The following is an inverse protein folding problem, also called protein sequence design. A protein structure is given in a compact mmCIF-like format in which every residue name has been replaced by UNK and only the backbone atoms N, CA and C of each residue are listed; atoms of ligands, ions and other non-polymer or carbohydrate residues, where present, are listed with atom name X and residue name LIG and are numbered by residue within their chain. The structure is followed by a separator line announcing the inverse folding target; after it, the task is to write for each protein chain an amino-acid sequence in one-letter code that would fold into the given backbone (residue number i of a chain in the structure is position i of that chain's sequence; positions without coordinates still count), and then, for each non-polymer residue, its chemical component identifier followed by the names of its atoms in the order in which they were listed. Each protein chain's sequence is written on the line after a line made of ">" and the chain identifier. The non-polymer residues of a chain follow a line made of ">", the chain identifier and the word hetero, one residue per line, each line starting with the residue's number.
data_IF_840686885348
#
_entry.id   IF_840686885348
#
_cell.length_a   1.000
_cell.length_b   1.000
_cell.length_c   1.000
_cell.angle_alpha   90.00
_cell.angle_beta   90.00
_cell.angle_gamma   90.00
#
_symmetry.space_group_name_H-M   'P 1'
#
loop_
_entity.id
_entity.type
_entity.pdbx_description
1 polymer ?
#
# COMPACT_ATOMS: atom_id res chain seq x y z
N UNK A 1 -19.56 -46.75 18.00
CA UNK A 1 -18.12 -46.19 18.33
C UNK A 1 -17.09 -46.44 17.44
N UNK A 2 -16.36 -44.85 16.71
CA UNK A 2 -15.56 -44.91 15.56
C UNK A 2 -14.65 -44.69 16.50
N UNK A 3 -13.74 -45.87 16.31
CA UNK A 3 -12.10 -45.87 16.57
C UNK A 3 -11.68 -44.36 15.97
N UNK A 4 -11.12 -43.58 16.39
CA UNK A 4 -10.25 -42.41 15.84
C UNK A 4 -8.73 -43.14 15.88
N UNK A 5 -8.21 -44.01 14.65
CA UNK A 5 -6.82 -43.98 14.92
C UNK A 5 -6.34 -42.80 14.60
N UNK A 6 -5.59 -41.77 15.03
CA UNK A 6 -4.45 -41.03 15.37
C UNK A 6 -3.70 -41.25 14.08
N UNK A 7 -3.19 -40.18 13.16
CA UNK A 7 -2.10 -40.28 12.91
C UNK A 7 -0.45 -40.35 13.82
N UNK A 8 0.25 -41.38 12.95
CA UNK A 8 1.66 -41.51 13.99
C UNK A 8 2.38 -41.10 12.74
N UNK A 9 3.77 -41.02 13.58
CA UNK A 9 5.24 -40.69 12.47
C UNK A 9 6.26 -41.68 12.90
N UNK A 10 6.85 -42.61 12.20
CA UNK A 10 8.15 -43.30 12.85
C UNK A 10 9.01 -42.48 13.13
N UNK A 11 10.04 -42.56 14.37
CA UNK A 11 11.23 -42.07 14.23
C UNK A 11 12.17 -43.61 14.67
N UNK A 12 13.45 -42.84 14.53
CA UNK A 12 14.81 -43.88 14.31
C UNK A 12 15.07 -43.20 15.47
N UNK A 13 15.38 -43.98 16.37
CA UNK A 13 16.16 -43.51 17.98
C UNK A 13 18.10 -44.11 17.43
N UNK A 14 18.57 -43.50 18.57
CA UNK A 14 19.67 -43.48 18.08
C UNK A 14 20.74 -44.99 17.86
N UNK A 15 20.16 -45.85 18.65
CA UNK A 15 20.32 -47.36 19.01
C UNK A 15 19.81 -48.11 17.09
N UNK A 16 19.30 -46.95 16.37
CA UNK A 16 18.92 -47.72 14.87
C UNK A 16 17.56 -48.21 15.19
N UNK A 17 17.09 -48.54 16.59
CA UNK A 17 15.27 -48.82 16.12
C UNK A 17 14.40 -47.46 15.87
N UNK A 18 13.35 -48.44 15.36
CA UNK A 18 12.03 -47.40 14.64
C UNK A 18 10.85 -47.33 15.69
N UNK A 19 10.81 -46.14 16.36
CA UNK A 19 9.82 -46.26 17.23
C UNK A 19 8.39 -45.35 16.88
N UNK A 20 7.54 -45.77 16.82
CA UNK A 20 5.92 -44.73 16.43
C UNK A 20 5.89 -43.53 17.51
N UNK A 21 5.56 -42.27 16.99
CA UNK A 21 5.54 -41.57 17.89
C UNK A 21 4.18 -40.63 17.30
N UNK A 22 2.97 -40.56 18.06
CA UNK A 22 1.86 -39.48 17.47
C UNK A 22 2.10 -38.05 17.71
N UNK A 23 2.07 -37.37 16.42
CA UNK A 23 2.27 -36.13 16.34
C UNK A 23 1.12 -35.22 17.00
N UNK A 24 -0.27 -35.77 16.74
CA UNK A 24 -1.48 -35.21 18.08
C UNK A 24 -1.32 -35.68 19.48
N UNK A 25 -1.69 -35.17 20.35
CA UNK A 25 -2.10 -35.31 21.71
C UNK A 25 -3.43 -35.44 21.96
N UNK A 26 -4.06 -36.71 22.24
CA UNK A 26 -5.31 -36.63 22.07
C UNK A 26 -5.92 -35.67 22.43
N UNK A 27 -7.49 -35.68 22.52
CA UNK A 27 -8.08 -34.57 22.07
C UNK A 27 -8.55 -34.70 23.76
N UNK A 28 -7.98 -33.67 24.64
CA UNK A 28 -8.32 -33.57 26.13
C UNK A 28 -9.54 -33.79 26.55
N UNK A 29 -9.95 -35.25 27.64
CA UNK A 29 -10.98 -35.36 27.93
C UNK A 29 -11.88 -34.08 28.36
N UNK A 30 -13.43 -34.53 28.02
CA UNK A 30 -14.51 -33.36 27.63
C UNK A 30 -14.16 -32.32 29.45
N UNK A 31 -14.14 -33.22 30.93
CA UNK A 31 -13.80 -32.91 32.04
C UNK A 31 -12.11 -32.13 31.92
N UNK A 32 -11.24 -32.52 31.38
CA UNK A 32 -10.22 -31.67 30.68
C UNK A 32 -9.99 -30.61 30.23
N UNK A 33 -11.29 -30.00 29.20
CA UNK A 33 -11.50 -28.78 28.69
C UNK A 33 -11.53 -28.15 29.86
N UNK A 34 -10.46 -26.45 29.93
CA UNK A 34 -10.08 -25.37 30.36
C UNK A 34 -12.13 -24.37 29.44
N UNK A 35 -12.59 -24.38 29.86
CA UNK A 35 -13.74 -23.27 29.43
C UNK A 35 -13.14 -22.20 28.94
N UNK A 36 -13.96 -21.67 27.97
CA UNK A 36 -13.05 -20.69 26.58
C UNK A 36 -13.11 -19.36 27.42
N UNK A 37 -13.69 -19.09 28.36
CA UNK A 37 -13.82 -17.68 29.33
C UNK A 37 -12.47 -18.36 30.72
N UNK A 38 -12.14 -19.09 30.81
CA UNK A 38 -10.69 -19.18 31.56
C UNK A 38 -9.72 -19.36 30.91
N UNK A 39 -9.59 -18.95 29.54
CA UNK A 39 -8.33 -18.93 28.76
C UNK A 39 -8.34 -17.65 28.18
N UNK A 40 -9.33 -16.39 29.03
CA UNK A 40 -9.42 -15.25 28.70
C UNK A 40 -9.37 -14.45 29.76
N UNK A 41 -8.81 -15.33 30.84
CA UNK A 41 -8.65 -14.89 32.29
C UNK A 41 -7.47 -14.48 32.61
N UNK A 42 -6.39 -14.83 31.46
CA UNK A 42 -4.86 -14.82 31.35
C UNK A 42 -4.86 -13.14 31.94
N UNK A 43 -4.04 -12.64 33.46
CA UNK A 43 -3.48 -11.45 33.66
C UNK A 43 -4.57 -10.30 34.01
N UNK A 44 -5.21 -10.66 35.08
CA UNK A 44 -5.24 -9.65 35.76
C UNK A 44 -4.32 -8.59 36.12
N UNK A 45 -4.11 -7.17 35.98
CA UNK A 45 -2.64 -6.76 35.95
C UNK A 45 -1.86 -6.24 37.62
N UNK A 46 -0.79 -7.59 37.58
CA UNK A 46 0.12 -7.25 38.76
C UNK A 46 0.64 -5.66 38.37
N UNK A 47 -0.12 -5.17 39.93
CA UNK A 47 0.76 -3.61 39.83
C UNK A 47 1.73 -3.44 39.53
N UNK A 48 2.17 -2.60 38.16
CA UNK A 48 3.30 -1.74 37.87
C UNK A 48 3.24 -0.43 38.71
N UNK A 49 4.74 -0.19 39.53
CA UNK A 49 4.62 1.45 39.84
C UNK A 49 4.56 1.86 38.95
N UNK A 50 4.00 3.15 39.05
CA UNK A 50 3.93 4.45 38.52
C UNK A 50 4.90 5.04 38.09
N UNK A 51 5.20 5.23 37.16
CA UNK A 51 5.67 5.89 35.56
C UNK A 51 5.06 6.90 34.63
N UNK A 52 4.74 8.32 35.03
CA UNK A 52 3.81 9.08 34.55
C UNK A 52 5.34 9.29 32.77
N UNK A 53 4.47 9.26 31.79
CA UNK A 53 5.37 10.09 30.86
C UNK A 53 3.87 11.32 30.32
N UNK A 54 4.19 12.78 30.51
CA UNK A 54 3.61 13.60 29.93
C UNK A 54 3.30 13.72 27.86
N UNK A 55 2.52 12.87 27.75
CA UNK A 55 1.88 13.00 26.18
C UNK A 55 1.12 13.82 25.86
N UNK A 56 0.24 14.22 26.49
CA UNK A 56 -0.95 15.06 25.55
C UNK A 56 -0.06 15.13 24.29
N UNK A 57 -0.51 14.26 23.60
CA UNK A 57 -0.45 14.25 22.07
C UNK A 57 -1.86 14.52 21.69
N UNK A 58 -2.32 15.84 21.37
CA UNK A 58 -3.43 15.95 20.77
C UNK A 58 -3.38 14.87 19.77
N UNK A 59 -4.87 13.51 19.76
CA UNK A 59 -4.79 13.30 18.62
C UNK A 59 -5.89 13.88 17.89
N UNK A 60 -5.45 14.28 16.45
CA UNK A 60 -6.16 14.94 15.39
C UNK A 60 -7.34 14.03 15.31
N UNK A 61 -8.27 14.54 16.32
CA UNK A 61 -9.45 13.60 16.12
C UNK A 61 -10.37 13.80 14.88
N UNK A 62 -9.72 13.98 13.64
CA UNK A 62 -10.27 14.39 12.37
C UNK A 62 -11.87 13.46 11.87
N UNK A 63 -12.13 12.08 12.49
CA UNK A 63 -13.14 12.63 12.42
C UNK A 63 -13.93 11.60 13.99
N UNK A 64 -15.16 12.42 14.01
CA UNK A 64 -15.92 12.39 15.40
C UNK A 64 -17.07 11.60 14.77
N UNK A 65 -16.44 10.16 15.29
CA UNK A 65 -18.17 9.22 14.33
C UNK A 65 -18.26 8.53 15.78
N UNK A 66 -19.37 8.90 16.66
CA UNK A 66 -20.09 8.39 17.58
C UNK A 66 -20.28 6.87 16.97
N UNK A 67 -19.23 5.93 17.59
CA UNK A 67 -19.55 4.38 16.89
C UNK A 67 -20.92 3.75 18.23
N UNK A 68 -20.74 4.15 19.43
CA UNK A 68 -21.77 3.82 20.43
C UNK A 68 -23.35 4.38 19.95
N UNK A 69 -23.72 5.00 19.46
CA UNK A 69 -24.63 5.55 18.69
C UNK A 69 -24.77 5.08 17.35
N UNK A 70 -24.22 4.51 16.68
CA UNK A 70 -24.42 4.11 15.27
C UNK A 70 -24.85 2.68 14.91
N UNK A 71 -25.41 2.53 13.83
CA UNK A 71 -26.36 1.32 13.71
C UNK A 71 -25.35 0.05 13.11
N UNK A 72 -25.53 -0.80 13.46
CA UNK A 72 -24.29 -1.54 12.36
C UNK A 72 -24.00 -1.55 10.96
N UNK A 73 -25.13 -1.26 10.41
CA UNK A 73 -25.17 -0.57 9.00
C UNK A 73 -24.47 0.34 8.92
N UNK A 74 -24.64 1.28 9.68
CA UNK A 74 -23.47 2.42 9.54
C UNK A 74 -22.45 2.49 9.78
N UNK A 75 -21.79 1.83 10.73
CA UNK A 75 -20.24 0.95 11.08
C UNK A 75 -19.86 0.69 9.99
N UNK A 76 -20.42 -0.69 9.28
CA UNK A 76 -20.23 -1.32 8.04
C UNK A 76 -20.00 -0.71 6.78
N UNK A 77 -20.70 0.38 6.33
CA UNK A 77 -20.68 1.55 5.80
C UNK A 77 -19.63 2.26 5.32
N UNK A 78 -19.25 2.64 6.65
CA UNK A 78 -18.10 3.47 6.87
C UNK A 78 -16.57 2.26 6.64
N UNK A 79 -16.88 1.27 7.15
CA UNK A 79 -15.85 0.60 6.89
C UNK A 79 -14.87 0.39 5.93
N UNK A 80 -16.54 0.28 4.57
CA UNK A 80 -16.19 -0.14 3.14
C UNK A 80 -16.01 0.92 2.89
N UNK A 81 -16.35 2.48 2.81
CA UNK A 81 -15.83 3.43 2.34
C UNK A 81 -14.33 3.59 2.82
N UNK A 82 -13.96 3.46 3.84
CA UNK A 82 -12.60 4.22 4.70
C UNK A 82 -11.81 2.58 3.57
N UNK A 83 -12.14 1.41 3.35
CA UNK A 83 -11.33 0.49 2.67
C UNK A 83 -11.44 0.72 1.09
N UNK A 84 -12.13 1.47 0.91
CA UNK A 84 -12.27 1.92 -0.87
C UNK A 84 -11.18 3.11 -0.51
N UNK A 85 -11.32 3.80 0.05
CA UNK A 85 -10.43 5.06 0.05
C UNK A 85 -9.10 4.58 -0.14
N UNK A 86 -9.03 3.53 0.96
CA UNK A 86 -7.24 2.94 1.32
C UNK A 86 -6.90 2.42 0.12
N UNK A 87 -7.75 1.31 -0.40
CA UNK A 87 -7.07 0.59 -1.24
C UNK A 87 -7.11 1.58 -2.88
N UNK A 88 -7.66 2.90 -2.90
CA UNK A 88 -7.46 3.45 -4.14
C UNK A 88 -6.46 4.52 -4.04
N UNK A 89 -6.25 5.08 -2.74
CA UNK A 89 -4.73 5.59 -2.38
C UNK A 89 -3.76 4.46 -2.82
N UNK A 90 -3.71 3.60 -2.02
CA UNK A 90 -2.52 2.87 -2.27
C UNK A 90 -2.05 2.10 -3.40
N UNK A 91 -3.17 2.12 -4.38
CA UNK A 91 -3.18 1.96 -5.96
C UNK A 91 -2.57 3.23 -6.50
N UNK A 92 -2.91 4.37 -6.20
CA UNK A 92 -2.37 5.84 -6.69
C UNK A 92 -0.86 6.13 -6.27
N UNK A 93 -0.49 5.58 -5.00
CA UNK A 93 0.45 5.37 -4.82
C UNK A 93 1.46 4.38 -5.57
N UNK A 94 1.48 3.83 -5.84
CA UNK A 94 1.79 2.60 -6.87
C UNK A 94 2.19 4.00 -8.56
N UNK A 95 1.44 4.25 -8.90
CA UNK A 95 1.22 5.10 -9.70
C UNK A 95 2.15 6.37 -9.75
N UNK A 96 1.81 7.37 -8.50
CA UNK A 96 2.89 8.07 -8.09
C UNK A 96 4.49 7.69 -7.95
N UNK A 97 4.71 6.41 -8.00
CA UNK A 97 5.95 6.39 -8.00
C UNK A 97 6.34 5.87 -9.56
N UNK A 98 5.85 5.61 -10.66
CA UNK A 98 5.77 5.48 -11.90
C UNK A 98 6.27 7.17 -12.31
N UNK A 99 5.40 8.06 -12.03
CA UNK A 99 5.41 9.32 -12.34
C UNK A 99 6.40 10.23 -11.44
N UNK A 100 7.23 9.79 -10.40
CA UNK A 100 8.44 10.56 -9.86
C UNK A 100 9.19 10.42 -10.75
N UNK A 101 9.91 9.21 -11.53
CA UNK A 101 11.14 8.82 -12.18
C UNK A 101 10.65 9.56 -13.42
N UNK A 102 9.70 10.14 -13.89
CA UNK A 102 10.13 11.27 -14.80
C UNK A 102 10.47 12.70 -14.67
N UNK A 103 11.02 13.31 -15.59
CA UNK A 103 11.81 14.59 -15.53
C UNK A 103 10.68 15.61 -15.04
N UNK A 104 11.88 16.73 -14.35
CA UNK A 104 10.64 17.88 -14.13
C UNK A 104 10.23 18.58 -14.50
N UNK A 105 10.13 18.75 -16.27
CA UNK A 105 9.44 19.50 -17.12
C UNK A 105 7.81 19.05 -17.40
N UNK A 106 7.72 17.75 -16.85
CA UNK A 106 6.31 17.31 -16.29
C UNK A 106 5.75 17.20 -14.81
N UNK A 107 6.13 17.96 -13.85
CA UNK A 107 5.93 18.41 -12.91
C UNK A 107 4.52 18.31 -12.70
N UNK A 108 3.83 19.15 -13.05
CA UNK A 108 2.12 19.34 -12.89
C UNK A 108 1.23 18.34 -13.15
N UNK A 109 1.73 17.07 -13.88
CA UNK A 109 1.49 15.66 -13.93
C UNK A 109 1.85 14.40 -12.82
N UNK A 110 2.79 15.20 -12.23
CA UNK A 110 3.38 14.24 -10.88
C UNK A 110 2.28 14.60 -10.01
N UNK A 111 2.07 15.86 -9.64
CA UNK A 111 1.26 16.09 -8.63
C UNK A 111 -0.43 15.89 -8.76
N UNK A 112 -0.89 15.82 -9.88
CA UNK A 112 -2.07 15.42 -10.71
C UNK A 112 -2.73 13.79 -9.69
N UNK A 113 -3.58 14.35 -8.37
CA UNK A 113 -4.07 13.24 -7.69
C UNK A 113 -5.45 13.38 -8.53
N UNK A 114 -6.13 12.06 -8.32
CA UNK A 114 -7.60 11.59 -8.94
C UNK A 114 -8.28 11.40 -7.53
N UNK A 115 -9.53 12.11 -7.52
CA UNK A 115 -10.39 11.66 -6.81
C UNK A 115 -11.00 10.52 -6.74
N UNK A 116 -11.21 9.70 -5.22
CA UNK A 116 -11.08 8.07 -5.16
C UNK A 116 -12.63 7.46 -6.24
N UNK A 117 -13.46 8.62 -6.23
CA UNK A 117 -14.97 8.23 -7.07
C UNK A 117 -14.73 7.97 -8.22
N UNK A 118 -13.57 8.35 -8.95
CA UNK A 118 -13.38 8.48 -10.45
C UNK A 118 -11.83 8.17 -10.76
N UNK A 119 -11.34 7.13 -10.35
CA UNK A 119 -9.90 7.10 -10.13
C UNK A 119 -9.86 5.47 -10.67
N UNK A 120 -9.33 5.51 -12.03
CA UNK A 120 -8.97 4.64 -13.06
C UNK A 120 -7.71 4.31 -13.24
N UNK A 121 -7.53 3.05 -12.41
CA UNK A 121 -6.30 2.32 -12.60
C UNK A 121 -5.39 2.64 -13.49
N UNK A 122 -4.14 2.37 -13.35
CA UNK A 122 -3.18 2.37 -14.86
C UNK A 122 -3.29 2.89 -15.93
N UNK A 123 -3.61 4.57 -15.81
CA UNK A 123 -4.33 5.70 -16.51
C UNK A 123 -3.17 6.84 -16.71
N UNK A 124 -2.81 6.77 -18.00
CA UNK A 124 -1.81 7.79 -18.14
C UNK A 124 -2.60 9.20 -18.08
N UNK A 125 -1.91 10.11 -17.18
CA UNK A 125 -2.46 11.30 -16.72
C UNK A 125 -2.09 12.31 -17.89
N UNK A 126 -1.08 12.10 -18.59
CA UNK A 126 -0.86 13.19 -19.82
C UNK A 126 -2.00 12.85 -21.04
N UNK A 127 -1.62 11.52 -21.48
CA UNK A 127 -2.75 11.18 -22.64
C UNK A 127 -3.77 10.66 -22.50
N UNK A 128 -4.44 9.86 -21.01
CA UNK A 128 -5.59 9.77 -20.70
C UNK A 128 -5.68 8.36 -21.19
N UNK A 129 -4.59 7.14 -22.11
CA UNK A 129 -4.54 5.66 -22.09
C UNK A 129 -4.34 5.13 -21.15
N UNK A 130 -5.54 4.01 -21.11
CA UNK A 130 -5.49 2.93 -20.29
C UNK A 130 -4.26 1.69 -20.50
N UNK A 131 -4.10 1.23 -19.03
CA UNK A 131 -3.07 0.28 -19.09
C UNK A 131 -3.62 -1.09 -18.57
N UNK A 132 -3.53 -2.26 -18.40
CA UNK A 132 -4.11 -3.22 -17.86
C UNK A 132 -3.22 -3.31 -16.74
N UNK A 133 -2.00 -3.03 -16.46
CA UNK A 133 -0.79 -2.93 -16.03
C UNK A 133 0.15 -2.14 -15.45
N UNK A 134 0.81 -2.17 -14.48
CA UNK A 134 1.94 -0.95 -14.14
C UNK A 134 3.05 -0.70 -14.74
N UNK A 135 3.16 -2.17 -15.50
CA UNK A 135 4.43 -2.50 -15.84
C UNK A 135 4.25 -1.54 -17.07
N UNK A 136 3.30 -1.89 -18.21
CA UNK A 136 3.01 -1.55 -19.07
C UNK A 136 2.79 -0.20 -19.18
N UNK A 137 2.24 0.57 -18.20
CA UNK A 137 1.97 2.24 -17.69
C UNK A 137 3.59 2.90 -18.03
N UNK A 138 4.20 2.03 -16.92
CA UNK A 138 5.82 2.37 -16.68
C UNK A 138 6.59 2.61 -17.85
N UNK A 139 6.81 1.82 -18.68
CA UNK A 139 6.94 1.19 -20.21
C UNK A 139 6.18 2.59 -21.32
N UNK A 140 5.41 2.96 -21.20
CA UNK A 140 4.90 4.01 -21.96
C UNK A 140 5.11 5.61 -21.27
N UNK A 141 5.64 5.22 -20.17
CA UNK A 141 6.31 6.56 -19.62
C UNK A 141 8.18 6.82 -19.87
N UNK A 142 8.38 5.57 -19.65
CA UNK A 142 9.58 5.48 -20.61
C UNK A 142 10.41 5.36 -19.20
N UNK A 143 9.95 4.79 -18.44
CA UNK A 143 11.00 4.47 -17.31
C UNK A 143 12.15 3.50 -17.08
N UNK A 144 11.68 2.26 -18.12
CA UNK A 144 12.22 1.18 -18.44
C UNK A 144 13.34 0.28 -19.86
N UNK A 145 12.89 1.33 -20.64
CA UNK A 145 13.31 0.95 -22.14
C UNK A 145 13.81 1.87 -23.37
N UNK A 146 14.19 1.29 -24.38
CA UNK A 146 14.35 1.97 -25.81
C UNK A 146 13.29 2.34 -25.91
N UNK A 147 13.37 4.16 -26.80
CA UNK A 147 12.01 5.23 -27.22
C UNK A 147 10.98 4.74 -27.92
N UNK A 148 10.83 3.11 -28.00
CA UNK A 148 9.76 2.78 -29.48
C UNK A 148 8.19 2.84 -28.58
N UNK A 149 8.23 3.39 -27.20
CA UNK A 149 6.54 3.41 -26.49
C UNK A 149 6.29 4.77 -25.70
N UNK A 150 7.27 5.63 -25.86
CA UNK A 150 6.95 6.93 -24.92
C UNK A 150 5.48 7.28 -25.35
N UNK A 151 4.77 7.97 -24.39
CA UNK A 151 3.91 9.28 -24.58
C UNK A 151 4.10 10.12 -25.28
N UNK A 152 3.40 9.91 -26.32
CA UNK A 152 3.41 11.38 -27.31
C UNK A 152 3.37 12.28 -27.13
N UNK A 153 2.17 12.55 -26.12
CA UNK A 153 2.02 14.19 -25.43
C UNK A 153 3.10 14.55 -24.38
N UNK A 154 4.06 13.18 -23.75
CA UNK A 154 5.33 13.44 -23.15
C UNK A 154 6.35 13.81 -24.06
N UNK A 155 6.91 13.42 -25.35
CA UNK A 155 7.76 13.68 -25.83
C UNK A 155 7.44 14.83 -26.86
N UNK A 156 6.41 15.45 -27.18
CA UNK A 156 5.77 16.66 -27.36
C UNK A 156 6.37 18.08 -26.50
N UNK A 157 6.08 17.39 -25.28
CA UNK A 157 6.10 18.85 -24.04
C UNK A 157 7.66 18.80 -24.06
N UNK A 158 8.29 17.89 -23.73
CA UNK A 158 10.23 17.44 -23.83
C UNK A 158 10.22 18.60 -25.44
N UNK A 159 10.40 18.00 -26.47
CA UNK A 159 10.84 18.91 -27.57
C UNK A 159 10.23 19.84 -27.79
N UNK A 160 9.28 20.90 -27.38
CA UNK A 160 9.02 21.95 -26.75
C UNK A 160 10.11 22.66 -25.87
N UNK A 161 10.49 22.47 -24.98
CA UNK A 161 10.97 22.86 -23.84
C UNK A 161 12.38 22.78 -24.82
N UNK A 162 13.23 22.47 -25.18
CA UNK A 162 14.40 21.88 -25.63
C UNK A 162 14.33 22.88 -26.58
N UNK A 163 13.31 23.12 -27.28
CA UNK A 163 13.72 24.35 -28.11
C UNK A 163 13.52 25.66 -27.64
N UNK A 164 13.06 25.89 -26.46
CA UNK A 164 13.20 27.34 -25.92
C UNK A 164 14.33 27.44 -25.37
N UNK A 165 14.86 26.41 -24.53
CA UNK A 165 15.69 26.55 -24.16
C UNK A 165 17.16 27.05 -24.77
N UNK A 166 17.42 26.46 -26.46
CA UNK A 166 18.25 26.91 -27.55
C UNK A 166 17.59 28.00 -28.03
N UNK A 167 16.42 28.90 -27.90
CA UNK A 167 16.48 30.15 -28.33
C UNK A 167 16.35 31.15 -27.09
N UNK A 168 16.60 30.97 -25.75
CA UNK A 168 17.10 31.93 -24.48
C UNK A 168 18.33 32.27 -24.44
N UNK A 169 19.49 31.31 -25.66
CA UNK A 169 20.98 31.66 -25.41
C UNK A 169 21.31 32.63 -26.54
N UNK A 170 20.16 33.27 -27.67
CA UNK A 170 20.55 34.09 -28.35
C UNK A 170 19.96 35.84 -27.84
N UNK A 171 20.71 36.09 -27.05
CA UNK A 171 20.45 37.60 -26.25
C UNK A 171 21.26 38.23 -27.62
N UNK A 172 20.33 39.39 -27.91
CA UNK A 172 20.37 40.19 -29.66
C UNK A 172 21.70 41.08 -28.98
N UNK A 173 22.79 41.20 -29.68
CA UNK A 173 24.15 41.91 -29.32
C UNK A 173 23.53 43.01 -30.09
N UNK A 174 23.66 44.30 -28.70
CA UNK A 174 23.78 45.53 -28.52
C UNK A 174 24.04 46.25 -29.51
N UNK A 175 24.08 46.54 -30.98
CA UNK A 175 25.23 47.41 -31.75
C UNK A 175 25.26 48.35 -31.06
N UNK A 176 26.70 48.64 -30.90
CA UNK A 176 27.08 49.52 -30.45
C UNK A 176 27.17 50.99 -30.74
N UNK A 177 26.65 51.67 -30.41
CA UNK A 177 26.48 53.16 -31.20
C UNK A 177 27.86 54.07 -30.92
N UNK A 178 28.47 54.31 -32.59
CA UNK A 178 29.64 55.16 -32.00
C UNK A 178 29.52 56.40 -32.40
N UNK A 179 29.86 57.32 -31.02
CA UNK A 179 29.70 58.57 -31.14
C UNK A 179 31.04 59.08 -30.95
#
# INVERSE_FOLDING_TARGET
>A
MVSSELPYITITTPDGQQEPVVIFGMPAAEDELAPLWQLLEEDEPVSAPSLAPEHAAQVDSSSSFDIDNATMDKIWARIDSQHEAMVTEARQAKEDSAYSALSDTVSDFKTLRVASQGFVPFRCRMCGKEYPQLAQLCRHLGNKGKQANHCRVYFDLLKERENVDSEQIVEPAQKKQKI
#
